data_IF_661701834355
#
_entry.id   IF_661701834355
#
_cell.length_a   1.000
_cell.length_b   1.000
_cell.length_c   1.000
_cell.angle_alpha   90.00
_cell.angle_beta   90.00
_cell.angle_gamma   90.00
#
_symmetry.space_group_name_H-M   'P 1'
#
loop_
_entity.id
_entity.type
_entity.pdbx_description
1 polymer ?
#
# COMPACT_ATOMS: atom_id res chain seq x y z
N UNK A 1 -17.17 -15.38 21.96
CA UNK A 1 -17.20 -13.89 20.73
C UNK A 1 -16.31 -14.56 19.63
N UNK A 2 -16.82 -14.53 18.09
CA UNK A 2 -16.19 -14.74 17.12
C UNK A 2 -15.08 -13.57 16.74
N UNK A 3 -14.15 -14.34 16.45
CA UNK A 3 -13.25 -13.01 16.30
C UNK A 3 -13.00 -12.90 14.94
N UNK A 4 -14.00 -11.91 14.10
CA UNK A 4 -13.91 -11.95 13.04
C UNK A 4 -13.07 -10.52 12.47
N UNK A 5 -12.25 -10.48 11.23
CA UNK A 5 -12.14 -9.59 10.37
C UNK A 5 -12.66 -8.76 9.49
N UNK A 6 -14.49 -9.02 10.02
CA UNK A 6 -14.94 -8.30 8.93
C UNK A 6 -14.63 -6.56 10.12
N UNK A 7 -14.03 -5.74 9.04
CA UNK A 7 -14.26 -4.34 9.87
C UNK A 7 -13.02 -3.71 10.03
N UNK A 8 -11.88 -5.15 10.11
CA UNK A 8 -10.27 -4.75 10.31
C UNK A 8 -9.88 -3.73 9.24
N UNK A 9 -8.89 -2.53 9.39
CA UNK A 9 -8.91 -1.43 8.54
C UNK A 9 -7.72 -2.07 7.91
N UNK A 10 -7.67 -1.42 6.82
CA UNK A 10 -6.38 -1.68 5.57
C UNK A 10 -5.02 -1.20 6.18
N UNK A 11 -3.88 -1.89 6.11
CA UNK A 11 -2.64 -1.71 6.92
C UNK A 11 -2.25 -1.73 8.09
N UNK A 12 -3.31 -1.90 8.96
CA UNK A 12 -3.31 -2.50 10.44
C UNK A 12 -1.62 -2.37 10.87
N UNK A 13 -1.67 -3.94 10.52
CA UNK A 13 -0.54 -4.56 11.03
C UNK A 13 0.49 -4.06 10.83
N UNK A 14 0.94 -3.29 9.23
CA UNK A 14 2.04 -2.35 9.18
C UNK A 14 1.94 -0.77 9.71
N UNK A 15 0.78 -0.66 10.63
CA UNK A 15 0.86 0.35 11.08
C UNK A 15 1.43 0.17 12.37
N UNK A 16 1.22 -0.93 13.55
CA UNK A 16 1.99 -1.42 14.16
C UNK A 16 3.22 -1.19 14.17
N UNK A 17 4.08 -2.23 13.67
CA UNK A 17 5.30 -2.03 13.13
C UNK A 17 6.00 -0.43 12.83
N UNK A 18 4.83 0.28 12.12
CA UNK A 18 5.64 1.74 12.01
C UNK A 18 5.71 2.78 13.43
N UNK A 19 4.81 2.60 13.67
CA UNK A 19 4.50 2.75 15.44
C UNK A 19 5.47 2.51 16.53
N UNK A 20 5.77 0.85 16.42
CA UNK A 20 7.02 0.45 17.46
C UNK A 20 7.96 0.86 16.68
N UNK A 21 8.77 1.30 16.04
CA UNK A 21 9.91 1.81 15.52
C UNK A 21 9.65 3.40 15.81
N UNK A 22 8.75 4.24 15.46
CA UNK A 22 8.33 5.65 15.60
C UNK A 22 8.40 5.98 17.48
N UNK A 23 7.99 5.22 18.07
CA UNK A 23 8.29 5.43 19.11
C UNK A 23 9.71 5.53 19.86
N UNK A 24 10.66 5.48 19.37
CA UNK A 24 12.26 5.94 19.53
C UNK A 24 12.44 7.10 18.73
N UNK A 25 11.42 7.83 18.13
CA UNK A 25 11.91 9.18 17.24
C UNK A 25 11.99 10.43 18.11
N UNK A 26 13.40 10.95 18.61
CA UNK A 26 13.29 11.69 18.92
C UNK A 26 12.45 12.92 18.07
N UNK A 27 12.13 13.83 19.09
CA UNK A 27 11.20 15.06 18.92
C UNK A 27 12.14 16.03 18.47
N UNK A 28 11.49 16.77 17.44
CA UNK A 28 11.77 17.69 16.28
C UNK A 28 11.53 18.62 17.08
N UNK A 29 12.57 20.03 17.16
CA UNK A 29 12.80 21.19 17.80
C UNK A 29 11.68 22.32 16.79
N UNK A 30 11.31 23.50 17.41
CA UNK A 30 10.33 24.25 16.52
C UNK A 30 11.14 24.54 15.18
N UNK A 31 12.19 25.06 15.00
CA UNK A 31 13.05 25.43 13.83
C UNK A 31 12.76 23.92 12.52
N UNK A 32 13.26 23.04 13.23
CA UNK A 32 12.96 21.71 12.22
C UNK A 32 11.60 21.69 11.55
N UNK A 33 10.29 21.78 12.04
CA UNK A 33 9.28 21.63 12.46
C UNK A 33 8.54 22.78 11.30
N UNK A 34 9.00 23.81 11.09
CA UNK A 34 8.83 24.84 11.07
C UNK A 34 9.46 24.75 9.17
N UNK A 35 10.93 23.80 9.05
CA UNK A 35 11.36 23.93 7.78
C UNK A 35 10.78 23.21 6.95
N UNK A 36 10.12 22.17 7.74
CA UNK A 36 9.27 21.06 6.94
C UNK A 36 10.59 19.64 7.16
N UNK A 37 11.33 19.31 8.31
CA UNK A 37 11.69 17.93 8.44
C UNK A 37 11.22 17.13 8.18
N UNK A 38 11.15 15.74 8.09
CA UNK A 38 10.42 14.93 8.30
C UNK A 38 10.07 14.06 9.35
N UNK A 39 9.19 13.58 10.17
CA UNK A 39 8.83 13.64 11.86
C UNK A 39 9.24 11.92 11.46
N UNK A 40 9.51 10.99 10.91
CA UNK A 40 9.74 9.91 10.75
C UNK A 40 10.86 9.35 11.33
N UNK A 41 11.22 8.56 11.89
CA UNK A 41 12.39 7.44 12.02
C UNK A 41 12.23 6.65 10.99
N UNK A 42 14.01 6.69 10.99
CA UNK A 42 14.40 6.27 9.93
C UNK A 42 13.70 4.64 9.15
N UNK A 43 13.60 4.02 10.38
CA UNK A 43 13.58 2.82 10.23
C UNK A 43 12.18 2.61 10.09
N UNK A 44 10.78 3.49 10.36
CA UNK A 44 9.54 3.87 10.48
C UNK A 44 8.84 4.00 8.98
N UNK A 45 10.62 4.39 8.15
CA UNK A 45 9.86 4.91 6.50
C UNK A 45 9.47 3.75 5.75
N UNK A 46 9.80 2.83 5.60
CA UNK A 46 9.19 1.86 4.66
C UNK A 46 7.88 1.26 5.61
N UNK A 47 7.84 1.21 6.56
CA UNK A 47 6.24 0.72 7.31
C UNK A 47 5.52 1.53 7.19
N UNK A 48 6.09 3.07 7.42
CA UNK A 48 5.11 4.32 6.68
C UNK A 48 4.62 4.14 5.24
N UNK A 49 5.29 4.19 4.64
CA UNK A 49 5.17 3.89 2.71
C UNK A 49 4.20 2.90 2.73
N UNK A 50 4.37 1.45 3.72
CA UNK A 50 3.68 0.71 3.49
C UNK A 50 2.13 0.84 3.82
N UNK A 51 1.99 0.77 4.92
CA UNK A 51 0.67 1.34 5.50
C UNK A 51 -0.15 2.10 4.49
N UNK A 52 0.29 3.41 4.42
CA UNK A 52 0.27 4.15 3.06
C UNK A 52 -0.32 3.45 1.45
N UNK A 53 0.50 2.42 1.67
CA UNK A 53 0.07 2.20 0.60
C UNK A 53 -1.10 0.94 0.41
N UNK A 54 -1.37 0.41 1.59
CA UNK A 54 -2.45 -0.44 2.05
C UNK A 54 -3.67 -0.11 2.06
N UNK A 55 -3.56 1.30 2.60
CA UNK A 55 -4.64 2.02 2.83
C UNK A 55 -5.21 2.40 1.66
N UNK A 56 -4.59 3.13 0.86
CA UNK A 56 -4.50 3.66 -0.73
C UNK A 56 -5.39 2.16 -1.16
N UNK A 57 -4.62 0.70 -1.24
CA UNK A 57 -5.28 -0.09 -2.42
C UNK A 57 -6.84 -0.45 -1.70
N UNK A 58 -6.71 -0.45 0.15
CA UNK A 58 -8.35 -0.85 0.62
C UNK A 58 -9.47 -0.21 0.36
N UNK A 59 -8.88 1.28 0.03
CA UNK A 59 -10.12 2.59 0.01
C UNK A 59 -10.71 2.41 -1.67
N UNK A 60 -9.27 1.65 -2.50
CA UNK A 60 -10.12 1.29 -4.17
C UNK A 60 -10.83 0.22 -3.92
N UNK A 61 -10.57 -0.89 -3.08
CA UNK A 61 -11.29 -1.96 -3.12
C UNK A 61 -12.65 -1.90 -2.20
N UNK A 62 -13.19 -0.61 -1.58
CA UNK A 62 -14.27 -0.22 -1.07
C UNK A 62 -15.12 0.14 -1.96
N UNK A 63 -14.62 0.04 -3.01
CA UNK A 63 -15.33 0.48 -4.63
C UNK A 63 -16.34 -0.86 -5.19
N UNK A 64 -16.19 -1.82 -5.19
CA UNK A 64 -16.36 -2.99 -5.92
C UNK A 64 -17.82 -3.20 -5.79
N UNK A 65 -18.12 -2.90 -4.51
CA UNK A 65 -19.74 -3.23 -4.77
C UNK A 65 -19.83 -4.34 -3.77
N UNK A 66 -21.52 -4.78 -3.43
CA UNK A 66 -21.80 -5.42 -2.45
C UNK A 66 -21.55 -6.58 -2.48
N UNK A 67 -21.69 -7.03 -3.49
CA UNK A 67 -21.28 -8.76 -3.53
C UNK A 67 -19.67 -9.19 -3.56
N UNK A 68 -19.00 -8.33 -3.01
CA UNK A 68 -17.77 -8.41 -2.81
C UNK A 68 -17.56 -8.21 -1.29
N UNK A 69 -16.61 -9.52 -0.95
CA UNK A 69 -15.90 -9.60 1.18
C UNK A 69 -14.68 -8.73 0.56
N UNK A 70 -14.52 -7.64 1.33
CA UNK A 70 -12.74 -8.08 1.57
C UNK A 70 -12.66 -7.53 3.06
N UNK A 71 -11.09 -8.09 3.11
CA UNK A 71 -10.72 -8.42 4.81
C UNK A 71 -9.28 -7.82 4.55
N UNK A 72 -8.95 -7.55 5.45
CA UNK A 72 -7.71 -7.05 5.58
C UNK A 72 -6.70 -6.81 6.87
N UNK A 73 -5.74 -6.99 6.39
CA UNK A 73 -4.60 -7.25 7.32
C UNK A 73 -5.07 -8.66 8.00
N UNK A 74 -4.64 -9.29 7.40
CA UNK A 74 -5.41 -10.67 7.54
C UNK A 74 -4.04 -11.68 8.08
N UNK A 75 -4.22 -12.29 9.90
CA UNK A 75 -3.16 -12.73 9.59
C UNK A 75 -2.99 -14.14 9.40
N UNK A 76 -1.36 -14.42 9.44
CA UNK A 76 -1.16 -15.72 8.66
C UNK A 76 -0.16 -16.39 9.53
N UNK A 77 0.07 -17.58 9.49
CA UNK A 77 1.24 -19.21 10.09
C UNK A 77 1.13 -18.73 11.47
N UNK A 78 1.94 -18.35 12.38
CA UNK A 78 2.31 -18.04 13.49
C UNK A 78 2.00 -16.96 13.88
N UNK A 79 1.03 -15.98 13.17
CA UNK A 79 0.78 -14.38 13.43
C UNK A 79 2.62 -13.75 12.99
N UNK A 80 3.47 -14.06 12.78
CA UNK A 80 4.19 -13.12 12.18
C UNK A 80 4.53 -12.93 10.84
N UNK A 81 3.16 -13.00 10.19
CA UNK A 81 3.19 -12.33 8.70
C UNK A 81 1.42 -12.04 8.32
N UNK A 82 1.28 -11.10 7.56
CA UNK A 82 -0.33 -10.94 7.23
C UNK A 82 -0.14 -10.69 5.91
N UNK A 83 -1.50 -10.87 5.24
CA UNK A 83 -2.04 -10.96 3.73
C UNK A 83 -2.20 -9.42 3.76
N UNK A 84 -1.81 -8.65 3.34
CA UNK A 84 -2.60 -7.02 3.58
C UNK A 84 -4.19 -7.32 2.97
N UNK A 85 -4.45 -7.83 1.28
CA UNK A 85 -6.34 -7.91 1.43
C UNK A 85 -6.24 -9.34 1.33
N UNK A 86 -7.28 -10.00 1.40
CA UNK A 86 -8.28 -11.03 0.90
C UNK A 86 -9.39 -10.32 0.10
N UNK A 87 -9.65 -11.24 -0.88
CA UNK A 87 -10.83 -9.99 -1.59
C UNK A 87 -11.24 -11.59 -2.17
N UNK A 88 -12.76 -11.53 -1.73
CA UNK A 88 -13.68 -12.68 -2.12
C UNK A 88 -14.78 -12.33 -2.89
N UNK A 89 -15.34 -12.70 -4.36
CA UNK A 89 -16.54 -12.07 -4.94
C UNK A 89 -16.63 -13.37 -5.94
N UNK A 90 -18.12 -12.98 -6.86
CA UNK A 90 -18.51 -13.90 -8.12
C UNK A 90 -17.08 -14.81 -8.31
N UNK A 91 -16.28 -13.73 -9.48
CA UNK A 91 -15.09 -14.40 -10.25
C UNK A 91 -14.19 -15.33 -9.03
N UNK A 92 -14.12 -15.80 -8.06
CA UNK A 92 -13.50 -16.08 -6.79
C UNK A 92 -12.69 -15.40 -5.89
N UNK A 93 -11.63 -16.10 -5.75
CA UNK A 93 -10.54 -15.59 -4.23
C UNK A 93 -9.50 -14.39 -4.88
N UNK A 94 -9.22 -13.90 -4.65
CA UNK A 94 -7.93 -13.05 -4.30
C UNK A 94 -7.44 -12.66 -3.13
N UNK A 95 -5.73 -13.03 -3.11
CA UNK A 95 -4.56 -12.54 -2.07
C UNK A 95 -4.13 -11.14 -3.05
N UNK A 96 -4.21 -10.08 -2.17
CA UNK A 96 -3.70 -8.50 -2.41
C UNK A 96 -2.62 -8.41 -2.06
N UNK A 97 -1.57 -8.40 -2.60
CA UNK A 97 0.09 -7.89 -1.94
C UNK A 97 -0.16 -6.14 -2.51
N UNK A 98 0.34 -5.51 -1.44
CA UNK A 98 0.70 -4.39 -1.57
C UNK A 98 1.96 -3.58 -1.69
N UNK A 99 2.59 -3.30 -3.01
CA UNK A 99 3.94 -2.60 -2.92
C UNK A 99 3.47 -0.82 -3.26
N UNK A 100 4.10 -0.03 -2.01
CA UNK A 100 4.42 1.26 -2.38
C UNK A 100 5.55 1.57 -2.52
N UNK A 101 5.77 2.09 -4.31
CA UNK A 101 7.45 2.81 -4.45
C UNK A 101 6.99 4.18 -5.26
N UNK A 102 6.51 5.24 -4.36
CA UNK A 102 6.28 6.16 -5.09
C UNK A 102 7.57 7.04 -5.64
N UNK A 103 7.31 6.90 -7.15
CA UNK A 103 8.23 7.77 -8.15
C UNK A 103 9.53 6.69 -8.53
N UNK A 104 9.23 5.44 -8.24
CA UNK A 104 10.07 4.18 -8.56
C UNK A 104 9.72 3.51 -10.07
N UNK A 105 10.52 3.26 -11.11
CA UNK A 105 10.53 2.73 -12.41
C UNK A 105 10.03 1.25 -11.94
N UNK A 106 9.27 0.67 -12.18
CA UNK A 106 8.91 -1.24 -11.98
C UNK A 106 9.25 -1.64 -13.32
N UNK A 107 9.76 -2.81 -13.50
CA UNK A 107 9.21 -3.83 -14.93
C UNK A 107 9.03 -5.12 -14.67
N UNK A 108 8.22 -5.24 -15.24
CA UNK A 108 7.80 -6.66 -14.45
C UNK A 108 8.22 -8.02 -16.31
N UNK A 109 8.66 -8.78 -15.73
CA UNK A 109 9.08 -10.11 -16.42
C UNK A 109 8.09 -11.31 -15.86
N UNK A 110 8.19 -12.19 -16.97
CA UNK A 110 8.00 -13.80 -16.55
C UNK A 110 8.10 -14.22 -15.15
N UNK A 111 8.96 -14.20 -14.06
CA UNK A 111 9.08 -14.53 -12.99
C UNK A 111 9.86 -13.62 -12.06
N UNK A 112 10.02 -12.54 -12.26
CA UNK A 112 10.34 -10.73 -11.50
C UNK A 112 9.92 -9.87 -11.66
N UNK A 113 9.87 -9.21 -10.67
CA UNK A 113 9.54 -7.82 -10.56
C UNK A 113 10.77 -6.99 -10.48
N UNK A 114 11.14 -6.10 -10.92
CA UNK A 114 11.99 -4.70 -10.68
C UNK A 114 11.61 -3.58 -10.32
N UNK A 115 12.47 -3.34 -9.02
CA UNK A 115 11.79 -1.92 -8.45
C UNK A 115 13.08 -1.26 -8.76
N UNK A 116 12.61 0.07 -9.16
CA UNK A 116 14.08 0.97 -8.93
C UNK A 116 15.23 0.17 -9.54
N UNK A 117 15.55 -0.73 -10.29
CA UNK A 117 16.77 -1.27 -10.86
C UNK A 117 17.10 -2.51 -9.90
N UNK A 118 16.21 -2.88 -8.95
CA UNK A 118 16.62 -3.98 -7.87
C UNK A 118 15.45 -5.08 -8.00
N UNK A 119 16.23 -6.62 -8.27
CA UNK A 119 15.42 -7.71 -8.50
C UNK A 119 14.78 -7.79 -6.89
N UNK A 120 13.43 -8.11 -6.99
CA UNK A 120 12.76 -8.08 -6.05
C UNK A 120 12.21 -10.11 -5.73
N UNK A 121 11.58 -10.49 -4.48
CA UNK A 121 10.84 -11.77 -4.09
C UNK A 121 9.60 -11.25 -4.35
N UNK A 122 8.90 -10.61 -4.85
CA UNK A 122 7.52 -10.34 -4.34
C UNK A 122 6.39 -11.01 -5.57
N UNK A 123 6.95 -11.92 -6.43
CA UNK A 123 6.24 -12.73 -6.97
C UNK A 123 6.29 -13.89 -6.45
N UNK A 124 7.52 -14.24 -6.22
CA UNK A 124 7.37 -15.99 -5.39
C UNK A 124 6.49 -15.51 -3.53
N UNK A 125 6.85 -14.59 -2.89
CA UNK A 125 6.14 -14.09 -1.80
C UNK A 125 4.53 -14.15 -2.47
N UNK A 126 4.23 -13.62 -3.17
CA UNK A 126 3.12 -13.68 -3.67
C UNK A 126 2.28 -14.82 -4.03
N UNK A 127 2.57 -16.07 -4.51
CA UNK A 127 2.27 -17.25 -4.89
C UNK A 127 2.62 -17.75 -3.55
N UNK A 128 3.22 -18.16 -2.67
CA UNK A 128 3.30 -19.16 -1.65
C UNK A 128 1.74 -17.98 -0.58
N UNK A 129 1.73 -16.61 -0.72
CA UNK A 129 0.74 -16.55 0.20
C UNK A 129 -0.48 -16.61 -0.41
N UNK A 130 -0.80 -16.51 -1.87
CA UNK A 130 -2.20 -17.54 -2.20
C UNK A 130 -2.36 -18.87 -2.53
N UNK A 131 -1.22 -20.10 -2.54
CA UNK A 131 -1.37 -21.13 -2.16
C UNK A 131 -2.25 -21.04 -0.57
N UNK A 132 -1.20 -20.74 0.23
CA UNK A 132 -1.92 -20.57 1.57
C UNK A 132 -3.43 -19.93 2.11
N UNK A 133 -3.75 -19.26 1.30
CA UNK A 133 -4.69 -18.98 1.54
C UNK A 133 -5.94 -19.87 1.03
N UNK A 134 -5.26 -20.57 -0.31
CA UNK A 134 -6.22 -21.35 -0.88
C UNK A 134 -6.53 -22.73 0.21
N UNK A 135 -5.15 -23.44 0.86
CA UNK A 135 -5.37 -24.42 1.76
C UNK A 135 -5.99 -24.34 2.74
N UNK A 136 -5.70 -22.87 3.56
CA UNK A 136 -6.53 -22.63 4.92
C UNK A 136 -8.14 -22.83 4.11
N UNK A 137 -8.68 -21.68 3.35
CA UNK A 137 -9.81 -21.49 2.67
C UNK A 137 -11.03 -23.05 2.15
N UNK A 138 -9.97 -23.53 1.63
CA UNK A 138 -10.64 -25.10 1.35
C UNK A 138 -10.95 -25.78 2.27
N UNK A 139 -10.03 -25.66 3.10
CA UNK A 139 -10.36 -26.77 4.20
C UNK A 139 -11.29 -26.43 5.42
N UNK A 140 -11.43 -24.77 5.27
CA UNK A 140 -12.80 -24.10 6.29
C UNK A 140 -14.05 -23.75 5.59
N UNK A 141 -14.06 -23.62 4.61
CA UNK A 141 -15.29 -23.88 3.49
C UNK A 141 -15.88 -25.36 3.49
N UNK A 142 -14.60 -26.07 3.32
CA UNK A 142 -15.32 -27.89 3.36
C UNK A 142 -15.56 -27.66 1.75
N UNK A 143 -15.16 -26.73 0.60
CA UNK A 143 -14.84 -26.98 -0.70
C UNK A 143 -13.62 -26.28 -1.27
N UNK A 144 -13.60 -26.89 -2.27
CA UNK A 144 -11.88 -26.70 -3.03
C UNK A 144 -12.01 -25.04 -3.56
N UNK A 145 -11.22 -24.27 -2.88
CA UNK A 145 -10.76 -22.97 -3.37
C UNK A 145 -9.30 -23.00 -3.57
N UNK A 146 -9.12 -21.65 -5.05
CA UNK A 146 -7.95 -21.12 -5.35
C UNK A 146 -8.03 -20.08 -5.41
N UNK A 147 -7.11 -19.62 -4.41
CA UNK A 147 -7.23 -18.36 -4.65
C UNK A 147 -6.13 -17.65 -5.45
N UNK A 148 -6.42 -16.32 -6.26
CA UNK A 148 -5.44 -15.74 -7.53
C UNK A 148 -4.64 -14.68 -6.76
N UNK A 149 -2.92 -14.65 -7.08
CA UNK A 149 -2.35 -13.96 -6.26
C UNK A 149 -2.71 -12.13 -7.09
N UNK A 150 -2.68 -11.37 -6.52
CA UNK A 150 -2.29 -9.78 -7.25
C UNK A 150 -1.29 -9.43 -6.57
N UNK A 151 -0.55 -8.58 -7.53
CA UNK A 151 0.98 -7.72 -6.94
C UNK A 151 0.43 -6.54 -7.65
N UNK A 152 0.08 -5.37 -6.51
CA UNK A 152 -0.21 -4.12 -6.66
C UNK A 152 0.55 -2.94 -6.29
N UNK A 153 0.98 -2.10 -7.39
CA UNK A 153 2.08 -1.47 -7.13
C UNK A 153 1.36 -0.30 -7.10
N UNK A 154 1.76 0.77 -5.90
CA UNK A 154 0.99 2.02 -5.54
C UNK A 154 2.32 3.16 -5.87
N UNK A 155 1.94 4.23 -6.60
CA UNK A 155 2.37 5.50 -6.88
C UNK A 155 3.64 5.20 -7.92
N UNK A 156 3.82 4.38 -8.56
CA UNK A 156 4.92 4.16 -9.56
C UNK A 156 5.18 5.33 -10.78
N UNK A 157 6.49 5.45 -10.94
CA UNK A 157 6.52 6.88 -11.43
C UNK A 157 6.19 5.97 -13.12
N UNK A 158 6.91 4.83 -12.97
CA UNK A 158 6.25 3.91 -14.87
C UNK A 158 6.16 2.38 -14.38
N UNK A 159 5.51 1.88 -15.06
CA UNK A 159 5.75 0.52 -15.39
C UNK A 159 5.83 -0.05 -16.68
N UNK A 160 6.66 -0.65 -16.60
CA UNK A 160 6.99 -1.92 -18.04
C UNK A 160 6.37 -2.89 -17.83
N UNK A 161 5.56 -3.74 -18.42
CA UNK A 161 5.38 -4.76 -18.45
C UNK A 161 5.92 -6.06 -19.49
N UNK A 162 6.60 -6.34 -19.54
CA UNK A 162 7.21 -7.15 -20.35
C UNK A 162 6.29 -8.33 -20.78
N UNK A 163 6.29 -9.06 -19.74
CA UNK A 163 5.48 -10.05 -19.76
C UNK A 163 4.40 -10.30 -17.74
N UNK A 164 3.55 -10.54 -18.19
CA UNK A 164 2.97 -11.29 -16.76
C UNK A 164 3.44 -12.45 -15.80
N UNK A 165 4.22 -12.30 -15.01
CA UNK A 165 4.42 -13.94 -14.06
C UNK A 165 3.04 -14.81 -14.26
N UNK A 166 3.33 -16.05 -14.63
CA UNK A 166 2.36 -17.37 -14.62
C UNK A 166 1.25 -16.87 -13.69
N UNK A 167 1.94 -16.76 -12.82
CA UNK A 167 0.93 -17.26 -11.37
C UNK A 167 0.99 -16.21 -10.43
N UNK A 168 0.77 -15.04 -10.71
CA UNK A 168 0.66 -13.39 -10.18
C UNK A 168 0.40 -12.46 -11.27
N UNK A 169 -0.75 -11.84 -11.09
CA UNK A 169 -1.07 -10.45 -12.12
C UNK A 169 -0.58 -9.72 -11.48
N UNK A 170 0.70 -8.72 -12.14
CA UNK A 170 0.62 -7.45 -11.58
C UNK A 170 0.23 -6.46 -11.98
N UNK A 171 -0.62 -5.76 -11.29
CA UNK A 171 -1.12 -4.16 -11.48
C UNK A 171 -0.88 -3.19 -10.45
N UNK A 172 -0.94 -1.81 -11.43
CA UNK A 172 -0.92 -0.94 -10.72
C UNK A 172 -2.38 -0.47 -9.69
N UNK A 173 -2.28 0.54 -8.88
CA UNK A 173 -3.65 0.58 -7.87
C UNK A 173 -4.59 1.25 -8.56
N UNK A 174 -4.93 1.76 -9.62
CA UNK A 174 -5.56 2.74 -10.69
C UNK A 174 -6.47 1.43 -11.49
N UNK A 175 -5.47 0.37 -11.67
CA UNK A 175 -6.31 -0.53 -12.63
C UNK A 175 -7.05 -1.96 -12.15
N UNK A 176 -6.64 -1.97 -10.32
CA UNK A 176 -7.04 -2.95 -9.76
C UNK A 176 -8.54 -3.28 -10.01
N UNK A 177 -9.36 -1.99 -9.34
CA UNK A 177 -10.80 -2.46 -9.14
C UNK A 177 -11.52 -3.19 -10.78
N UNK A 178 -11.09 -1.83 -11.57
CA UNK A 178 -11.45 -2.40 -12.74
C UNK A 178 -11.54 -3.53 -14.02
N UNK A 179 -10.02 -4.12 -13.19
CA UNK A 179 -9.50 -5.35 -13.57
C UNK A 179 -10.15 -6.68 -12.74
N UNK A 180 -10.63 -6.31 -11.80
CA UNK A 180 -11.90 -7.55 -10.68
C UNK A 180 -12.77 -7.46 -11.43
N UNK A 181 -13.63 -5.85 -11.59
CA UNK A 181 -14.80 -5.97 -12.08
C UNK A 181 -15.31 -6.29 -13.22
N UNK A 182 -14.23 -6.98 -14.34
CA UNK A 182 -14.05 -7.46 -15.56
C UNK A 182 -13.94 -8.90 -15.55
N UNK A 183 -13.86 -9.58 -14.49
CA UNK A 183 -13.21 -10.86 -13.82
C UNK A 183 -15.00 -11.58 -14.39
N UNK A 184 -14.82 -12.64 -15.06
CA UNK A 184 -16.42 -13.56 -15.40
C UNK A 184 -16.40 -14.06 -13.69
N UNK A 185 -17.75 -14.41 -13.72
CA UNK A 185 -18.17 -15.06 -11.98
C UNK A 185 -17.94 -16.34 -13.03
N UNK A 186 -17.41 -16.84 -11.78
CA UNK A 186 -17.10 -18.75 -11.72
C UNK A 186 -17.65 -19.09 -10.29
N UNK A 187 -18.32 -18.76 -9.63
CA UNK A 187 -18.87 -18.87 -8.00
C UNK A 187 -19.80 -18.37 -8.29
N UNK A 188 -21.10 -19.50 -7.85
CA UNK A 188 -22.14 -19.11 -7.07
C UNK A 188 -22.48 -18.29 -5.95
N UNK A 189 -23.47 -17.81 -5.93
CA UNK A 189 -23.52 -17.02 -4.59
C UNK A 189 -23.48 -17.66 -3.25
N UNK A 190 -23.60 -19.04 -3.32
CA UNK A 190 -23.62 -19.70 -2.34
C UNK A 190 -22.35 -20.07 -1.75
N UNK A 191 -21.37 -20.53 -2.95
CA UNK A 191 -20.00 -20.25 -2.56
C UNK A 191 -19.01 -19.26 -1.97
N UNK A 192 -19.68 -18.30 -2.81
CA UNK A 192 -19.15 -16.65 -2.66
C UNK A 192 -19.56 -16.54 -1.15
N UNK A 193 -20.57 -16.51 -0.48
CA UNK A 193 -21.15 -16.82 1.34
C UNK A 193 -20.31 -17.82 1.91
N UNK A 194 -20.34 -18.81 1.57
CA UNK A 194 -19.81 -19.67 2.46
C UNK A 194 -18.13 -19.77 2.86
N UNK A 195 -17.42 -19.25 1.67
CA UNK A 195 -15.80 -19.19 1.22
C UNK A 195 -15.78 -17.36 2.41
N UNK A 196 -16.59 -16.43 1.99
CA UNK A 196 -16.30 -15.23 2.56
C UNK A 196 -16.75 -15.12 4.14
N UNK A 197 -17.74 -16.38 4.70
CA UNK A 197 -17.69 -16.30 6.02
C UNK A 197 -16.76 -17.12 7.14
N UNK A 198 -16.16 -18.44 6.20
CA UNK A 198 -15.03 -19.20 6.37
C UNK A 198 -13.59 -17.80 6.43
N UNK A 199 -13.08 -17.22 5.02
CA UNK A 199 -12.59 -16.30 5.24
C UNK A 199 -12.68 -15.12 6.42
N UNK A 200 -13.38 -14.61 6.61
CA UNK A 200 -14.06 -13.80 7.97
C UNK A 200 -13.86 -14.43 9.20
N UNK A 201 -13.63 -15.53 9.41
CA UNK A 201 -13.07 -16.08 10.83
C UNK A 201 -11.19 -16.09 11.02
N UNK A 202 -11.00 -15.19 12.03
CA UNK A 202 -9.64 -14.96 11.94
C UNK A 202 -9.21 -16.33 11.95
N UNK A 203 -9.75 -17.11 12.70
CA UNK A 203 -9.48 -18.77 13.50
C UNK A 203 -8.93 -19.60 12.15
N UNK A 204 -9.23 -19.29 10.96
CA UNK A 204 -9.27 -20.17 9.72
C UNK A 204 -8.10 -19.49 9.31
N UNK A 205 -7.44 -18.55 9.85
CA UNK A 205 -6.37 -18.26 9.29
C UNK A 205 -5.16 -18.86 10.04
N UNK A 206 -5.37 -18.16 11.35
CA UNK A 206 -4.49 -18.46 12.51
C UNK A 206 -5.17 -18.94 13.68
N UNK A 207 -4.66 -20.00 14.92
CA UNK A 207 -5.41 -20.29 15.54
C UNK A 207 -5.36 -19.47 17.16
N UNK A 208 -4.67 -18.91 17.26
CA UNK A 208 -4.80 -18.37 18.36
C UNK A 208 -5.02 -16.51 18.00
N UNK A 209 -5.63 -16.35 16.53
CA UNK A 209 -5.61 -14.69 16.03
C UNK A 209 -6.73 -13.96 16.68
N UNK A 210 -6.54 -12.59 16.92
CA UNK A 210 -7.87 -12.61 17.93
C UNK A 210 -7.86 -11.14 16.26
N UNK A 211 -9.55 -11.01 16.24
CA UNK A 211 -9.65 -9.57 15.70
C UNK A 211 -9.98 -8.29 16.18
N UNK A 212 -9.78 -8.37 17.32
CA UNK A 212 -9.16 -6.92 17.99
C UNK A 212 -8.35 -5.65 17.43
N UNK A 213 -9.00 -5.05 17.10
CA UNK A 213 -8.61 -3.62 16.64
C UNK A 213 -8.39 -2.68 17.74
N UNK A 214 -7.05 -1.79 17.80
CA UNK A 214 -6.70 -0.90 18.88
C UNK A 214 -6.92 0.42 18.04
N UNK A 215 -8.13 1.03 18.60
CA UNK A 215 -7.82 2.11 17.85
C UNK A 215 -7.26 3.43 18.28
N UNK A 216 -6.37 2.98 19.76
CA UNK A 216 -4.90 4.05 19.59
C UNK A 216 -4.32 4.01 18.53
N UNK A 217 -4.03 2.96 17.83
CA UNK A 217 -2.66 2.77 16.83
C UNK A 217 -2.89 3.70 16.05
N UNK A 218 -4.49 3.60 15.72
CA UNK A 218 -5.13 4.13 14.25
C UNK A 218 -5.28 5.00 14.11
N UNK A 219 -5.33 6.27 15.66
CA UNK A 219 -5.41 7.47 15.66
C UNK A 219 -4.10 8.09 16.04
N UNK A 220 -2.92 7.34 16.64
CA UNK A 220 -1.49 7.74 16.70
C UNK A 220 -0.89 7.44 15.48
N UNK A 221 -1.12 6.65 14.25
CA UNK A 221 -0.32 6.87 12.79
C UNK A 221 -1.19 7.71 12.37
N UNK A 222 -2.65 7.96 12.01
CA UNK A 222 -3.63 9.69 11.84
C UNK A 222 -2.77 10.57 11.99
N UNK A 223 -2.53 10.74 13.36
CA UNK A 223 -1.66 12.14 13.51
C UNK A 223 -0.31 11.90 13.24
N UNK A 224 0.46 10.62 12.64
CA UNK A 224 1.97 10.75 12.57
C UNK A 224 1.53 11.42 10.87
N UNK A 225 0.62 10.54 10.26
CA UNK A 225 0.18 10.95 8.71
C UNK A 225 -0.01 12.40 8.67
N UNK A 226 -0.64 13.27 9.40
CA UNK A 226 -1.18 14.58 9.29
C UNK A 226 0.30 15.16 9.11
N UNK A 227 1.39 14.96 10.74
CA UNK A 227 2.38 15.76 10.57
C UNK A 227 3.60 15.17 9.25
N UNK A 228 3.51 14.38 9.04
CA UNK A 228 4.30 13.68 7.86
C UNK A 228 3.98 14.63 6.37
N UNK A 229 2.32 14.45 6.08
CA UNK A 229 2.35 15.79 5.04
C UNK A 229 2.49 16.63 5.16
N UNK A 230 2.07 17.66 6.35
CA UNK A 230 1.71 19.24 7.05
C UNK A 230 4.02 19.46 6.57
N UNK A 231 4.87 18.11 7.26
CA UNK A 231 5.99 18.81 6.84
C UNK A 231 6.53 18.90 5.27
N UNK A 232 6.03 17.96 4.44
CA UNK A 232 6.09 17.75 2.92
C UNK A 232 5.61 19.06 2.45
N UNK A 233 4.51 19.31 2.95
CA UNK A 233 3.70 21.16 2.09
C UNK A 233 4.94 22.47 2.57
N UNK A 234 5.02 21.56 4.07
CA UNK A 234 5.79 23.10 4.27
C UNK A 234 7.54 22.86 3.81
N UNK A 235 7.89 22.16 3.36
CA UNK A 235 9.41 21.73 2.77
C UNK A 235 8.81 22.38 1.06
N UNK A 236 7.89 21.88 0.40
CA UNK A 236 7.66 22.27 -0.94
C UNK A 236 7.41 23.68 -0.91
N UNK A 237 6.89 24.42 -0.41
CA UNK A 237 6.46 25.94 -0.02
C UNK A 237 8.15 26.69 0.13
N UNK A 238 8.84 26.20 1.03
CA UNK A 238 10.41 26.22 0.83
C UNK A 238 10.95 26.19 -0.36
N UNK A 239 10.93 25.28 -1.13
CA UNK A 239 11.82 24.63 -2.25
C UNK A 239 11.20 26.27 -3.80
N UNK A 240 9.79 26.33 -3.18
CA UNK A 240 9.18 27.18 -4.23
C UNK A 240 9.34 28.31 -3.88
N UNK A 241 9.63 29.18 -2.58
CA UNK A 241 10.22 30.17 -2.06
C UNK A 241 11.72 30.89 -2.36
N UNK A 242 12.71 29.43 -2.77
CA UNK A 242 13.95 29.71 -2.86
C UNK A 242 14.32 29.66 -4.50
N UNK A 243 13.21 28.89 -5.36
CA UNK A 243 13.24 29.27 -6.69
C UNK A 243 12.72 30.29 -6.89
N UNK A 244 11.79 30.98 -6.71
CA UNK A 244 11.89 32.17 -6.63
C UNK A 244 12.22 33.88 -6.26
N UNK A 245 13.24 33.40 -5.24
CA UNK A 245 14.32 34.11 -4.83
C UNK A 245 15.42 34.00 -5.70
N UNK A 246 15.50 32.63 -6.10
CA UNK A 246 16.55 32.91 -7.60
C UNK A 246 16.23 33.46 -8.45
N UNK A 247 15.01 33.66 -9.14
CA UNK A 247 14.41 34.17 -10.55
C UNK A 247 14.33 35.31 -10.17
N UNK A 248 14.28 36.02 -8.85
CA UNK A 248 14.13 37.55 -8.65
C UNK A 248 15.70 37.82 -8.45
N UNK A 249 16.76 37.05 -8.12
CA UNK A 249 17.77 37.51 -7.91
C UNK A 249 18.54 37.40 -9.61
N UNK A 250 18.22 36.60 -10.47
CA UNK A 250 18.52 36.66 -11.54
C UNK A 250 17.95 37.61 -12.51
N UNK A 251 17.31 38.11 -12.30
CA UNK A 251 16.25 39.07 -13.32
C UNK A 251 17.14 40.06 -12.82
N UNK A 252 17.29 40.40 -11.58
CA UNK A 252 17.70 41.69 -11.17
C UNK A 252 19.59 42.04 -11.71
N UNK A 253 19.93 40.52 -11.50
CA UNK A 253 21.32 40.59 -12.55
C UNK A 253 21.26 41.00 -13.68
N UNK A 254 20.56 40.25 -14.62
CA UNK A 254 20.41 40.37 -16.09
C UNK A 254 20.22 41.35 -16.46
N UNK A 255 18.96 41.68 -16.15
CA UNK A 255 18.29 42.81 -16.82
C UNK A 255 18.82 44.17 -17.15
N UNK A 256 19.46 44.55 -15.52
CA UNK A 256 20.60 45.95 -15.74
C UNK A 256 21.46 45.85 -16.77
N UNK A 257 22.33 44.18 -16.58
CA UNK A 257 23.50 44.47 -18.17
C UNK A 257 23.02 44.47 -19.32
N UNK A 258 21.73 43.49 -19.47
CA UNK A 258 21.48 44.12 -20.89
C UNK A 258 20.65 44.87 -21.63
N UNK A 259 20.36 45.66 -20.44
CA UNK A 259 20.36 47.04 -20.69
C UNK A 259 21.14 48.17 -20.99
N UNK A 260 21.91 47.94 -20.22
CA UNK A 260 23.69 48.42 -20.29
C UNK A 260 24.15 48.37 -21.97
N UNK A 261 23.97 46.76 -21.97
CA UNK A 261 24.69 46.15 -23.30
C UNK A 261 23.68 46.90 -24.87
N UNK A 262 22.92 47.23 -24.52
CA UNK A 262 21.99 47.89 -25.60
C UNK A 262 21.70 49.67 -25.46
N UNK A 263 21.91 50.21 -24.45
CA UNK A 263 22.88 51.41 -24.68
C UNK A 263 23.88 51.99 -25.15
N UNK A 264 24.75 51.04 -25.34
CA UNK A 264 26.49 51.05 -25.19
C UNK A 264 26.59 50.43 -26.79
N UNK A 265 25.09 49.88 -27.40
CA UNK A 265 25.49 49.30 -28.49
C UNK A 265 24.89 50.78 -29.63
#
# INVERSE_FOLDING_TARGET
>A
MQASLRGRPAGYSVIRECLDFQLSARPRGSLRRILGFNPLHPDARSWFAGAVGEIHVGSQLERLGPEWVVLHAVPVGKGESDIDHVVVGPPGVFTVNTKHHSGAKVWVGSRMVMIAGQKTDHVRNSVHEAERASKLLSLAAGLPVVARSLLVIVDPASVTVKQQPDRVTVLTARELVRWLKRRKPTLDAADVVQIAEAASDARTWHRTADGAVDDAHLQAFGALRREVNQARTRRMLWVAAAAIALVVVTFQMVVPALLGALVNA
#
